data_IF_023995723100
#
_entry.id   IF_023995723100
#
_cell.length_a   1.000
_cell.length_b   1.000
_cell.length_c   1.000
_cell.angle_alpha   90.00
_cell.angle_beta   90.00
_cell.angle_gamma   90.00
#
_symmetry.space_group_name_H-M   'P 1'
#
loop_
_entity.id
_entity.type
_entity.pdbx_description
1 polymer ?
#
# COMPACT_ATOMS: atom_id res chain seq x y z
N UNK A 1 -44.45 58.96 82.08
CA UNK A 1 -44.23 57.80 82.04
C UNK A 1 -44.73 56.71 81.53
N UNK A 2 -45.31 56.45 80.41
CA UNK A 2 -46.01 55.70 79.67
C UNK A 2 -45.84 54.65 78.26
N UNK A 3 -44.75 55.43 77.38
CA UNK A 3 -44.04 55.09 76.70
C UNK A 3 -42.75 53.79 76.87
N UNK A 4 -42.11 54.12 77.73
CA UNK A 4 -41.67 53.04 78.44
C UNK A 4 -41.64 51.70 78.69
N UNK A 5 -42.64 51.36 79.26
CA UNK A 5 -43.73 50.05 79.92
C UNK A 5 -44.12 49.78 79.06
N UNK A 6 -44.99 50.29 77.90
CA UNK A 6 -45.54 49.80 76.85
C UNK A 6 -44.73 48.83 75.83
N UNK A 7 -43.17 49.57 75.17
CA UNK A 7 -41.82 48.43 74.89
C UNK A 7 -41.60 47.63 75.29
N UNK A 8 -41.54 47.84 76.77
CA UNK A 8 -40.73 46.49 78.09
C UNK A 8 -42.37 45.18 77.62
N UNK A 9 -43.60 45.69 77.39
CA UNK A 9 -44.34 44.63 77.28
C UNK A 9 -44.49 43.71 75.65
N UNK A 10 -44.31 45.12 74.77
CA UNK A 10 -44.16 44.40 73.39
C UNK A 10 -43.13 43.51 73.37
N UNK A 11 -41.20 43.54 73.79
CA UNK A 11 -40.70 42.85 73.80
C UNK A 11 -40.43 41.10 74.76
N UNK A 12 -41.52 41.59 75.78
CA UNK A 12 -41.88 39.84 76.51
C UNK A 12 -42.82 39.13 75.55
N UNK A 13 -43.81 39.65 74.56
CA UNK A 13 -44.68 38.98 73.83
C UNK A 13 -44.13 38.58 72.86
N UNK A 14 -42.83 39.14 71.95
CA UNK A 14 -41.80 38.62 70.81
C UNK A 14 -40.99 37.20 71.62
N UNK A 15 -40.49 37.10 72.97
CA UNK A 15 -40.09 36.04 73.64
C UNK A 15 -40.84 35.15 73.23
N UNK A 16 -42.34 34.86 73.83
CA UNK A 16 -43.11 33.77 73.96
C UNK A 16 -43.13 33.32 72.24
N UNK A 17 -43.03 33.59 71.20
CA UNK A 17 -43.61 33.04 69.87
C UNK A 17 -42.53 32.39 69.34
N UNK A 18 -40.73 32.62 69.99
CA UNK A 18 -40.09 31.51 69.46
C UNK A 18 -39.95 30.36 70.40
N UNK A 19 -40.48 29.50 71.42
CA UNK A 19 -40.58 28.58 72.22
C UNK A 19 -41.42 27.76 71.44
N UNK A 20 -42.61 28.13 70.77
CA UNK A 20 -43.36 26.92 70.48
C UNK A 20 -43.18 26.56 69.31
N UNK A 21 -42.18 26.01 69.25
CA UNK A 21 -42.54 24.52 67.83
C UNK A 21 -41.24 23.34 68.31
N UNK A 22 -41.73 22.88 69.30
CA UNK A 22 -41.61 21.52 70.15
C UNK A 22 -42.43 20.72 70.53
N UNK A 23 -43.10 20.46 69.75
CA UNK A 23 -44.64 19.08 69.26
C UNK A 23 -43.39 17.64 68.60
N UNK A 24 -43.48 16.89 70.05
CA UNK A 24 -43.14 15.46 69.49
C UNK A 24 -44.26 15.51 68.74
N UNK A 25 -43.46 14.77 67.39
CA UNK A 25 -44.00 13.45 66.83
C UNK A 25 -43.23 12.52 66.41
N UNK A 26 -43.33 11.36 66.39
CA UNK A 26 -42.77 9.93 66.53
C UNK A 26 -41.33 10.20 65.81
N UNK A 27 -40.33 10.07 66.89
CA UNK A 27 -38.87 9.34 65.89
C UNK A 27 -38.98 8.81 64.88
N UNK A 28 -38.04 8.21 63.75
CA UNK A 28 -37.65 6.98 63.49
C UNK A 28 -37.66 6.21 62.36
N UNK A 29 -38.00 7.25 60.85
CA UNK A 29 -36.99 5.74 60.16
C UNK A 29 -36.28 7.44 58.97
N UNK A 30 -35.21 7.96 59.34
CA UNK A 30 -34.56 8.68 57.92
C UNK A 30 -33.04 7.45 57.85
N UNK A 31 -33.57 6.01 57.51
CA UNK A 31 -32.58 5.39 56.76
C UNK A 31 -31.74 6.49 55.58
N UNK A 32 -30.86 6.77 55.61
CA UNK A 32 -30.20 7.71 54.77
C UNK A 32 -30.23 6.28 53.87
N UNK A 33 -30.03 6.29 52.68
CA UNK A 33 -30.56 5.44 51.65
C UNK A 33 -28.75 4.95 51.05
N UNK A 34 -28.63 3.53 51.98
CA UNK A 34 -27.62 3.03 51.79
C UNK A 34 -26.77 3.46 50.78
N UNK A 35 -25.20 3.89 50.44
CA UNK A 35 -24.99 4.26 49.86
C UNK A 35 -24.45 3.26 48.50
N UNK A 36 -24.58 1.88 49.08
CA UNK A 36 -24.38 0.98 47.85
C UNK A 36 -25.85 0.90 47.08
N UNK A 37 -26.87 0.79 47.56
CA UNK A 37 -28.33 1.42 46.86
C UNK A 37 -28.56 2.52 46.00
N UNK A 38 -27.79 3.55 46.27
CA UNK A 38 -27.70 4.47 46.00
C UNK A 38 -27.07 4.79 44.38
N UNK A 39 -25.29 4.02 44.75
CA UNK A 39 -25.01 4.00 43.54
C UNK A 39 -25.26 2.81 42.21
N UNK A 40 -25.80 1.72 43.27
CA UNK A 40 -26.70 0.95 42.01
C UNK A 40 -27.89 1.77 41.42
N UNK A 41 -28.59 2.44 41.78
CA UNK A 41 -29.57 3.01 41.10
C UNK A 41 -28.77 4.34 40.21
N UNK A 42 -27.95 4.75 41.08
CA UNK A 42 -27.40 5.85 39.22
C UNK A 42 -26.58 4.96 38.53
N UNK A 43 -25.61 3.74 38.73
CA UNK A 43 -25.57 2.80 37.83
C UNK A 43 -27.00 2.68 36.51
N UNK A 44 -27.85 2.27 37.26
CA UNK A 44 -29.26 1.91 36.22
C UNK A 44 -29.25 2.91 35.40
N UNK A 45 -29.81 4.51 35.85
CA UNK A 45 -30.11 5.49 35.56
C UNK A 45 -28.77 5.92 34.18
N UNK A 46 -27.73 5.56 34.67
CA UNK A 46 -26.71 5.60 34.00
C UNK A 46 -26.95 4.35 32.51
N UNK A 47 -27.20 3.40 32.77
CA UNK A 47 -27.31 2.30 31.56
C UNK A 47 -28.66 2.39 31.11
N UNK A 48 -29.53 3.30 31.28
CA UNK A 48 -30.98 3.05 30.76
C UNK A 48 -30.72 3.80 29.46
N UNK A 49 -31.49 3.81 28.68
CA UNK A 49 -31.50 3.88 27.17
C UNK A 49 -32.07 6.05 27.24
N UNK A 50 -32.90 6.03 28.06
CA UNK A 50 -32.58 7.61 28.19
C UNK A 50 -31.52 8.46 27.79
N UNK A 51 -30.82 7.52 29.26
CA UNK A 51 -28.97 8.47 29.47
C UNK A 51 -28.18 8.48 28.22
N UNK A 52 -28.05 7.37 27.52
CA UNK A 52 -27.13 6.93 26.54
C UNK A 52 -27.94 7.73 25.51
N UNK A 53 -29.36 7.94 24.99
CA UNK A 53 -29.68 9.16 24.16
C UNK A 53 -29.41 10.89 24.55
N UNK A 54 -29.27 11.03 25.98
CA UNK A 54 -28.97 12.16 26.46
C UNK A 54 -27.96 12.64 25.62
N UNK A 55 -26.74 11.72 26.48
CA UNK A 55 -25.45 11.76 26.40
C UNK A 55 -25.18 11.88 24.97
N UNK A 56 -25.41 10.90 23.92
CA UNK A 56 -25.46 10.74 22.48
C UNK A 56 -26.71 12.28 21.67
N UNK A 57 -27.23 13.05 22.33
CA UNK A 57 -28.04 14.32 21.51
C UNK A 57 -26.95 15.61 22.62
N UNK A 58 -26.48 15.49 23.37
CA UNK A 58 -24.95 16.11 24.33
C UNK A 58 -23.95 15.83 23.22
N UNK A 59 -23.35 15.06 22.71
CA UNK A 59 -22.25 14.79 21.72
C UNK A 59 -22.85 15.24 20.55
N UNK A 60 -24.20 15.49 19.86
CA UNK A 60 -24.32 16.08 18.52
C UNK A 60 -24.23 17.81 18.33
N UNK A 61 -24.06 18.04 20.16
CA UNK A 61 -23.86 19.83 20.01
C UNK A 61 -22.51 20.19 19.59
N UNK A 62 -22.34 20.95 19.12
CA UNK A 62 -21.09 21.54 18.65
C UNK A 62 -20.27 22.01 19.77
N UNK A 63 -21.02 22.91 20.88
CA UNK A 63 -20.15 23.54 21.67
C UNK A 63 -19.62 22.25 23.13
N UNK A 64 -20.25 21.23 23.24
CA UNK A 64 -19.62 19.67 23.92
C UNK A 64 -18.80 18.86 23.03
N UNK A 65 -18.87 18.69 21.50
CA UNK A 65 -18.07 18.57 20.36
C UNK A 65 -16.68 18.96 20.77
N UNK A 66 -16.55 20.54 20.62
CA UNK A 66 -15.47 21.21 20.99
C UNK A 66 -14.70 21.21 22.29
N UNK A 67 -15.95 21.24 22.99
CA UNK A 67 -14.72 20.86 24.47
C UNK A 67 -14.36 19.49 24.98
N UNK A 68 -14.68 17.84 24.09
CA UNK A 68 -14.58 16.93 24.26
C UNK A 68 -13.51 16.48 22.78
N UNK A 69 -13.09 17.24 21.93
CA UNK A 69 -12.41 16.98 20.78
C UNK A 69 -11.01 17.60 20.91
N UNK A 70 -10.04 17.07 21.68
CA UNK A 70 -9.03 17.73 21.57
C UNK A 70 -8.57 17.89 20.45
N UNK A 71 -7.41 19.47 20.75
CA UNK A 71 -7.36 20.48 19.16
C UNK A 71 -7.25 19.86 17.81
N UNK A 72 -7.77 20.11 16.47
CA UNK A 72 -8.06 19.26 15.63
C UNK A 72 -6.40 19.37 15.21
N UNK A 73 -5.53 20.10 15.16
CA UNK A 73 -4.31 19.97 15.26
C UNK A 73 -3.64 18.79 15.58
N UNK A 74 -3.85 18.47 16.97
CA UNK A 74 -3.02 17.09 17.52
C UNK A 74 -3.97 16.19 17.03
N UNK A 75 -5.42 16.39 16.87
CA UNK A 75 -6.01 14.48 16.37
C UNK A 75 -5.51 14.01 14.94
N UNK A 76 -5.18 15.52 14.14
CA UNK A 76 -4.52 15.13 12.37
C UNK A 76 -3.24 14.80 12.55
N UNK A 77 -2.28 15.16 13.67
CA UNK A 77 -0.88 14.95 13.82
C UNK A 77 -1.00 13.18 14.24
N UNK A 78 -1.80 13.11 15.88
CA UNK A 78 -1.80 11.86 16.06
C UNK A 78 -2.61 10.71 14.57
N UNK A 79 -3.36 10.82 14.41
CA UNK A 79 -3.43 10.56 13.04
C UNK A 79 -2.93 10.31 11.96
N UNK A 80 -2.36 10.86 11.36
CA UNK A 80 -0.99 10.93 10.57
C UNK A 80 0.33 10.18 11.19
N UNK A 81 0.64 10.42 12.59
CA UNK A 81 1.73 9.73 13.11
C UNK A 81 0.94 8.33 13.32
N UNK A 82 -0.32 8.53 13.99
CA UNK A 82 -0.84 6.43 13.56
C UNK A 82 -0.67 5.84 12.37
N UNK A 83 -1.20 6.73 11.26
CA UNK A 83 -0.87 6.18 9.56
C UNK A 83 0.49 5.82 9.63
N UNK A 84 1.74 6.95 9.49
CA UNK A 84 2.93 6.48 9.52
C UNK A 84 3.54 5.84 9.92
N UNK A 85 3.21 5.02 11.33
CA UNK A 85 4.20 4.00 11.39
C UNK A 85 4.36 2.88 11.16
N UNK A 86 5.03 2.42 10.52
CA UNK A 86 5.23 1.40 9.38
C UNK A 86 5.00 0.07 10.37
N UNK A 87 4.78 -0.08 11.70
CA UNK A 87 4.43 -0.87 12.64
C UNK A 87 2.95 -1.18 13.34
N UNK A 88 2.23 -0.13 12.35
CA UNK A 88 0.51 -0.04 13.11
C UNK A 88 0.26 -1.35 12.70
N UNK A 89 -0.56 -1.99 13.33
CA UNK A 89 -1.44 -3.68 12.84
C UNK A 89 -2.77 -3.17 12.49
N UNK A 90 -3.14 -1.72 13.15
CA UNK A 90 -4.72 -1.29 12.40
C UNK A 90 -4.36 -1.20 10.71
N UNK A 91 -3.26 -0.54 10.42
CA UNK A 91 -3.16 0.03 8.77
C UNK A 91 -2.59 -1.71 8.26
N UNK A 92 -1.90 -2.21 8.49
CA UNK A 92 -1.48 -3.73 8.08
C UNK A 92 -2.61 -4.50 7.67
N UNK A 93 -3.69 -4.53 8.80
CA UNK A 93 -5.17 -4.96 8.94
C UNK A 93 -6.17 -4.22 7.66
N UNK A 94 -5.77 -3.00 7.49
CA UNK A 94 -6.62 -2.11 7.34
C UNK A 94 -6.35 -2.60 5.50
N UNK A 95 -5.06 -2.79 5.05
CA UNK A 95 -4.50 -3.09 3.52
C UNK A 95 -4.73 -4.12 3.72
N UNK A 96 -5.41 -5.21 3.76
CA UNK A 96 -6.01 -6.45 4.00
C UNK A 96 -7.96 -6.42 3.12
N UNK A 97 -8.13 -5.06 3.83
CA UNK A 97 -9.50 -5.71 3.59
C UNK A 97 -9.80 -4.34 1.70
N UNK A 98 -10.58 -5.46 0.99
CA UNK A 98 -10.63 -5.48 -0.18
C UNK A 98 -11.20 -3.90 -0.52
N UNK A 99 -12.13 -3.10 0.27
CA UNK A 99 -13.29 -2.32 0.34
C UNK A 99 -12.00 -0.59 0.63
N UNK A 100 -11.15 -0.97 1.62
CA UNK A 100 -10.13 -0.27 1.76
C UNK A 100 -9.52 0.12 0.98
N UNK A 101 -8.75 -1.14 -0.22
CA UNK A 101 -7.58 -1.32 -0.71
C UNK A 101 -7.92 -0.82 -1.86
N UNK A 102 -9.52 -0.98 -2.56
CA UNK A 102 -9.93 -0.55 -3.87
C UNK A 102 -10.33 1.08 -3.95
N UNK A 103 -10.52 1.53 -2.51
CA UNK A 103 -10.93 3.09 -2.15
C UNK A 103 -9.60 3.53 -2.23
N UNK A 104 -8.28 3.08 -1.50
CA UNK A 104 -6.90 3.99 -1.44
C UNK A 104 -6.70 3.62 -3.02
N UNK A 105 -6.59 2.84 -3.88
CA UNK A 105 -6.05 2.85 -5.14
C UNK A 105 -6.79 3.40 -5.96
N UNK A 106 -8.04 4.00 -6.24
CA UNK A 106 -8.64 4.53 -7.02
C UNK A 106 -8.55 5.95 -6.63
N UNK A 107 -8.23 6.70 -5.56
CA UNK A 107 -7.92 7.65 -5.03
C UNK A 107 -6.42 8.07 -5.02
N UNK A 108 -5.35 7.23 -5.01
CA UNK A 108 -3.97 7.35 -5.97
C UNK A 108 -3.73 6.77 -6.96
N UNK A 109 -4.91 6.54 -8.22
CA UNK A 109 -4.98 6.25 -9.69
C UNK A 109 -3.79 7.34 -9.97
N UNK A 110 -4.28 8.81 -10.01
CA UNK A 110 -3.90 9.83 -11.00
C UNK A 110 -2.23 9.97 -10.41
N UNK A 111 -2.11 10.55 -9.38
CA UNK A 111 -0.87 10.41 -8.48
C UNK A 111 0.09 9.15 -9.16
N UNK A 112 -0.14 7.73 -8.84
CA UNK A 112 0.29 6.70 -9.37
C UNK A 112 0.72 6.83 -10.68
N UNK A 113 -0.07 6.39 -11.48
CA UNK A 113 0.13 6.88 -12.89
C UNK A 113 1.16 8.29 -13.25
N UNK A 114 0.91 9.19 -13.03
CA UNK A 114 2.16 10.63 -12.82
C UNK A 114 3.34 9.90 -12.78
N UNK A 115 3.67 9.59 -11.15
CA UNK A 115 4.76 9.23 -10.72
C UNK A 115 5.62 7.84 -11.62
N UNK A 116 4.67 6.98 -12.12
CA UNK A 116 4.92 6.24 -13.15
C UNK A 116 5.27 6.04 -14.62
N UNK A 117 4.71 7.33 -14.94
CA UNK A 117 4.99 7.75 -16.27
C UNK A 117 6.53 8.73 -15.99
N UNK A 118 6.77 9.56 -15.22
CA UNK A 118 7.92 9.57 -14.50
C UNK A 118 9.24 9.38 -14.35
N UNK A 119 8.73 8.08 -13.36
CA UNK A 119 10.01 6.90 -13.61
C UNK A 119 10.29 6.44 -14.77
N UNK A 120 9.09 6.01 -15.39
CA UNK A 120 9.54 5.56 -17.12
C UNK A 120 10.44 6.70 -17.70
N UNK A 121 10.52 7.84 -17.43
CA UNK A 121 11.75 8.59 -18.23
C UNK A 121 12.91 8.63 -17.04
N UNK A 122 13.25 8.07 -16.08
CA UNK A 122 14.13 8.22 -15.35
C UNK A 122 15.29 6.66 -15.68
N UNK A 123 16.24 7.29 -15.45
CA UNK A 123 17.95 6.23 -16.63
C UNK A 123 17.57 4.94 -15.87
N UNK A 124 17.47 4.90 -14.05
CA UNK A 124 17.81 3.81 -13.16
C UNK A 124 16.37 2.77 -13.44
N UNK A 125 14.92 3.56 -13.58
CA UNK A 125 14.37 2.63 -13.86
C UNK A 125 14.30 2.19 -15.20
N UNK A 126 14.47 3.21 -15.97
CA UNK A 126 15.06 2.26 -17.20
C UNK A 126 15.57 1.37 -17.54
N UNK A 127 16.90 1.22 -16.90
CA UNK A 127 17.57 0.07 -16.72
C UNK A 127 17.02 -1.13 -16.09
N UNK A 128 16.68 -0.81 -14.70
CA UNK A 128 15.23 -2.48 -14.08
C UNK A 128 14.68 -2.32 -15.46
N UNK A 129 14.22 -1.63 -15.97
CA UNK A 129 13.20 -2.21 -17.15
C UNK A 129 13.92 -2.93 -18.32
N UNK A 130 14.75 -2.53 -18.57
CA UNK A 130 15.64 -3.07 -20.11
C UNK A 130 16.21 -4.38 -18.77
N UNK A 131 16.59 -4.74 -17.79
CA UNK A 131 17.53 -5.89 -17.00
C UNK A 131 15.82 -7.00 -16.96
N UNK A 132 14.50 -6.71 -16.63
CA UNK A 132 13.62 -7.48 -17.42
C UNK A 132 13.12 -7.56 -18.48
N UNK A 133 13.51 -6.48 -19.76
CA UNK A 133 13.48 -6.78 -21.27
C UNK A 133 14.48 -8.20 -21.36
N UNK A 134 15.71 -8.40 -20.66
CA UNK A 134 16.74 -9.35 -21.10
C UNK A 134 16.18 -10.63 -20.45
N UNK A 135 15.60 -10.81 -19.95
CA UNK A 135 14.53 -12.14 -19.21
C UNK A 135 14.66 -13.18 -21.01
N UNK A 136 14.68 -14.55 -20.38
CA UNK A 136 14.80 -15.71 -21.10
C UNK A 136 13.34 -15.71 -21.91
N UNK A 137 12.65 -15.32 -21.00
CA UNK A 137 11.03 -15.80 -21.32
C UNK A 137 10.72 -14.69 -22.69
N UNK A 138 11.15 -13.09 -22.38
CA UNK A 138 11.06 -12.05 -23.41
C UNK A 138 11.65 -12.26 -25.01
N UNK A 139 13.13 -13.54 -24.41
CA UNK A 139 14.27 -13.01 -25.50
C UNK A 139 12.97 -13.95 -26.25
N UNK A 140 12.20 -15.15 -26.15
CA UNK A 140 11.79 -16.06 -26.78
C UNK A 140 10.59 -15.44 -27.48
N UNK A 141 9.98 -14.87 -26.71
CA UNK A 141 8.44 -14.23 -27.26
C UNK A 141 9.42 -13.31 -28.28
N UNK A 142 10.23 -12.37 -28.40
CA UNK A 142 10.88 -12.03 -29.39
C UNK A 142 11.56 -12.47 -30.78
N UNK A 143 12.16 -13.88 -30.39
CA UNK A 143 12.83 -14.47 -31.37
C UNK A 143 11.21 -15.16 -32.00
N UNK A 144 9.73 -15.52 -30.89
CA UNK A 144 9.06 -15.65 -32.26
C UNK A 144 8.56 -14.72 -33.04
N UNK A 145 8.48 -13.41 -32.33
CA UNK A 145 7.94 -12.70 -33.11
C UNK A 145 9.01 -12.13 -34.63
N UNK A 146 10.23 -12.30 -34.73
CA UNK A 146 10.84 -12.13 -35.34
C UNK A 146 10.99 -13.51 -36.28
N UNK A 147 10.25 -14.54 -35.94
CA UNK A 147 9.86 -15.81 -36.78
C UNK A 147 8.61 -15.16 -37.61
N UNK A 148 7.49 -14.40 -37.44
CA UNK A 148 6.44 -14.39 -38.15
C UNK A 148 6.72 -13.94 -39.30
N UNK A 149 5.27 -14.03 -40.04
CA UNK A 149 5.40 -13.88 -41.28
C UNK A 149 5.62 -12.15 -41.41
N UNK A 150 5.20 -11.51 -41.06
CA UNK A 150 5.49 -10.29 -40.84
C UNK A 150 6.77 -9.54 -40.88
N UNK A 151 7.27 -10.41 -39.92
CA UNK A 151 8.77 -9.76 -39.92
C UNK A 151 9.63 -10.02 -40.68
N UNK A 152 9.25 -11.53 -41.47
CA UNK A 152 9.82 -12.57 -42.77
C UNK A 152 9.71 -11.56 -43.53
N UNK A 153 8.48 -11.33 -43.53
CA UNK A 153 8.48 -10.39 -45.35
C UNK A 153 9.32 -8.81 -45.39
N UNK A 154 9.53 -8.14 -44.00
CA UNK A 154 10.26 -7.13 -44.26
C UNK A 154 11.82 -7.67 -44.32
N UNK A 155 11.72 -8.80 -43.51
CA UNK A 155 13.55 -9.20 -44.03
C UNK A 155 13.74 -9.26 -45.10
N UNK A 156 12.78 -10.48 -46.05
CA UNK A 156 13.00 -10.44 -47.18
C UNK A 156 13.65 -9.48 -47.95
N UNK A 157 12.36 -8.30 -47.54
CA UNK A 157 13.10 -6.87 -48.71
C UNK A 157 14.06 -5.81 -48.27
N UNK A 158 14.55 -6.48 -47.15
CA UNK A 158 15.69 -5.94 -46.51
C UNK A 158 16.39 -6.71 -47.49
N UNK A 159 16.56 -7.95 -47.64
CA UNK A 159 17.34 -8.81 -47.97
C UNK A 159 17.74 -8.36 -49.69
N UNK A 160 16.33 -8.18 -50.40
CA UNK A 160 16.70 -7.76 -52.08
C UNK A 160 17.16 -6.36 -52.03
N UNK A 161 16.63 -5.37 -51.17
CA UNK A 161 17.35 -3.78 -51.40
C UNK A 161 19.00 -4.51 -50.80
N UNK A 162 19.51 -5.49 -49.83
CA UNK A 162 20.75 -5.20 -49.68
C UNK A 162 21.03 -6.28 -50.79
N UNK A 163 21.24 -6.52 -51.76
CA UNK A 163 21.30 -7.49 -53.20
C UNK A 163 21.35 -6.34 -54.08
N UNK A 164 20.72 -5.80 -54.14
CA UNK A 164 20.59 -4.48 -55.46
C UNK A 164 21.59 -3.66 -54.70
N UNK A 165 22.63 -3.23 -53.68
CA UNK A 165 23.82 -2.46 -52.93
C UNK A 165 24.46 -2.98 -54.28
N UNK A 166 25.04 -1.63 -55.00
CA UNK A 166 26.32 -2.10 -55.56
C UNK A 166 27.50 -2.44 -54.68
N UNK A 167 27.63 -2.39 -53.35
CA UNK A 167 28.42 -2.97 -52.46
C UNK A 167 28.12 -4.46 -52.50
N UNK A 168 27.25 -4.76 -52.30
CA UNK A 168 26.77 -6.29 -52.58
C UNK A 168 27.28 -6.87 -53.07
N UNK A 169 26.71 -6.35 -54.43
CA UNK A 169 26.84 -6.72 -55.77
C UNK A 169 28.32 -6.76 -56.44
N UNK A 170 29.42 -6.55 -55.88
CA UNK A 170 30.90 -5.58 -55.87
C UNK A 170 31.59 -7.00 -55.10
N UNK A 171 30.85 -7.50 -54.00
CA UNK A 171 31.09 -8.61 -53.23
C UNK A 171 31.45 -9.66 -53.81
N UNK A 172 29.62 -9.96 -54.16
CA UNK A 172 29.23 -11.42 -54.98
C UNK A 172 29.98 -11.46 -56.21
N UNK A 173 30.19 -10.44 -57.19
CA UNK A 173 31.26 -10.30 -58.45
C UNK A 173 32.71 -11.18 -57.79
N UNK A 174 33.32 -10.42 -56.65
CA UNK A 174 34.20 -11.16 -56.12
C UNK A 174 34.36 -12.30 -55.66
N UNK A 175 33.42 -12.56 -55.07
CA UNK A 175 33.22 -14.07 -54.68
C UNK A 175 33.06 -15.39 -55.65
N UNK A 176 32.23 -14.65 -57.03
CA UNK A 176 32.22 -15.55 -58.03
C UNK A 176 33.43 -15.57 -58.96
N UNK A 177 34.24 -14.93 -58.79
CA UNK A 177 35.44 -14.82 -59.58
C UNK A 177 36.49 -15.68 -58.52
N UNK A 178 36.56 -15.87 -57.35
CA UNK A 178 37.27 -16.56 -56.30
C UNK A 178 36.57 -18.04 -56.49
N UNK A 179 35.55 -18.22 -56.36
CA UNK A 179 35.11 -19.36 -56.73
C UNK A 179 34.86 -19.89 -57.79
N UNK A 180 35.29 -19.24 -59.31
CA UNK A 180 36.18 -19.62 -60.29
C UNK A 180 37.23 -19.77 -60.28
N UNK A 181 38.07 -19.37 -59.92
CA UNK A 181 39.47 -19.35 -59.44
C UNK A 181 39.91 -20.62 -59.14
N UNK A 182 39.10 -20.74 -58.34
CA UNK A 182 39.25 -22.07 -57.48
C UNK A 182 38.56 -23.35 -58.05
N UNK A 183 37.70 -23.33 -58.97
CA UNK A 183 37.38 -24.42 -59.52
C UNK A 183 37.96 -24.32 -60.80
N UNK A 184 38.94 -23.62 -61.25
CA UNK A 184 40.11 -23.66 -62.20
C UNK A 184 41.34 -23.76 -62.12
N UNK A 185 41.72 -23.44 -60.79
CA UNK A 185 42.73 -24.21 -60.58
C UNK A 185 42.63 -25.44 -60.48
N UNK A 186 43.74 -26.53 -60.79
CA UNK A 186 43.50 -27.89 -60.85
C UNK A 186 43.71 -27.98 -60.00
N UNK A 187 42.26 -29.26 -59.66
CA UNK A 187 42.64 -30.38 -57.90
C UNK A 187 44.24 -30.66 -58.55
N UNK A 188 45.08 -30.21 -57.92
CA UNK A 188 46.37 -30.59 -57.99
C UNK A 188 45.86 -32.69 -57.25
N UNK A 189 45.62 -33.57 -58.03
CA UNK A 189 46.28 -34.89 -57.49
C UNK A 189 47.39 -34.85 -57.27
N UNK A 190 47.74 -34.71 -55.92
CA UNK A 190 49.07 -35.41 -55.47
C UNK A 190 48.43 -36.62 -55.45
N UNK A 191 48.79 -37.41 -56.31
CA UNK A 191 49.18 -39.03 -56.42
C UNK A 191 50.67 -38.87 -56.78
N UNK A 192 51.51 -39.14 -55.55
CA UNK A 192 52.83 -40.28 -55.50
C UNK A 192 53.87 -39.51 -55.29
N UNK A 193 54.38 -40.09 -53.97
CA UNK A 193 55.90 -40.95 -54.01
C UNK A 193 55.99 -41.49 -52.82
N UNK A 194 55.91 -42.76 -53.69
CA UNK A 194 56.47 -44.06 -52.18
C UNK A 194 57.28 -44.07 -51.36
N UNK A 195 57.00 -44.19 -50.34
CA UNK A 195 58.22 -45.03 -49.41
C UNK A 195 57.78 -46.20 -49.10
N UNK A 196 58.38 -47.30 -50.16
CA UNK A 196 57.99 -48.60 -49.62
C UNK A 196 59.22 -49.25 -48.58
N UNK A 197 58.65 -49.89 -47.46
CA UNK A 197 59.58 -50.38 -46.68
C UNK A 197 59.27 -50.44 -44.63
N UNK A 198 58.93 -51.13 -44.27
CA UNK A 198 59.27 -53.25 -44.41
C UNK A 198 58.65 -53.41 -42.74
N UNK A 199 58.37 -54.88 -42.63
CA UNK A 199 58.41 -55.15 -41.34
C UNK A 199 57.07 -54.86 -40.57
N UNK A 200 55.61 -56.01 -40.61
CA UNK A 200 55.64 -57.30 -39.62
C UNK A 200 55.70 -57.16 -38.70
N UNK A 201 54.41 -57.73 -38.16
CA UNK A 201 54.18 -58.29 -36.85
C UNK A 201 52.71 -57.51 -36.38
N UNK A 202 51.33 -57.88 -35.98
CA UNK A 202 51.25 -59.05 -35.74
C UNK A 202 49.76 -59.25 -34.88
N UNK A 203 48.73 -59.99 -35.02
CA UNK A 203 47.58 -59.57 -34.66
C UNK A 203 47.18 -59.96 -33.14
N UNK A 204 46.09 -59.88 -32.85
CA UNK A 204 45.63 -60.67 -31.74
C UNK A 204 45.57 -60.06 -30.44
N UNK A 205 43.90 -59.93 -29.60
CA UNK A 205 43.35 -59.97 -28.74
C UNK A 205 42.70 -58.40 -28.48
N UNK A 206 40.97 -58.25 -28.53
CA UNK A 206 40.27 -58.80 -27.28
C UNK A 206 39.77 -57.95 -26.45
N UNK A 207 38.64 -57.88 -26.13
CA UNK A 207 37.89 -57.30 -25.08
C UNK A 207 37.19 -55.71 -25.33
#
# INVERSE_FOLDING_TARGET
MRKRTVSFWLLLAVSLVMTSCGVGGPAQNTTHPDYRSMKDMVLDILKTDEAKKSVINMMKDESFKRSLIMDESTVRTALIQSISKPDNPQIKEAFKDPKFTSTLAKSMKTEHKALMKDLMKDPEYQKMMISIMRDPEFEKNMMELMRSSAYRKQTMQIMKEAMQSPLFQAEMMTLMTKATEDMMKPKTMKKGKKKSGSGEGGGDSQS
#
